data_IF_850922014885
#
_entry.id   IF_850922014885
#
_cell.length_a   1.000
_cell.length_b   1.000
_cell.length_c   1.000
_cell.angle_alpha   90.00
_cell.angle_beta   90.00
_cell.angle_gamma   90.00
#
_symmetry.space_group_name_H-M   'P 1'
#
loop_
_entity.id
_entity.type
_entity.pdbx_description
1 polymer ?
#
# COMPACT_ATOMS: atom_id res chain seq x y z
N UNK A 1 9.15 6.59 3.46
CA UNK A 1 8.55 5.21 2.60
C UNK A 1 10.08 4.68 2.17
N UNK A 2 10.58 3.45 1.77
CA UNK A 2 11.35 3.26 1.20
C UNK A 2 11.13 1.93 0.27
N UNK A 3 11.46 2.20 -0.73
CA UNK A 3 11.24 1.30 -1.67
C UNK A 3 12.11 -0.12 -2.40
N UNK A 4 11.37 -1.00 -2.11
CA UNK A 4 12.09 -2.00 -2.17
C UNK A 4 11.58 -2.87 -4.00
N UNK A 5 12.39 -2.25 -5.15
CA UNK A 5 11.96 -2.88 -6.06
C UNK A 5 12.69 -3.95 -7.00
N UNK A 6 12.18 -5.18 -6.74
CA UNK A 6 12.66 -6.40 -7.41
C UNK A 6 12.89 -6.18 -9.12
N UNK A 7 14.14 -6.78 -8.92
CA UNK A 7 14.37 -6.92 -10.66
C UNK A 7 14.53 -8.47 -10.46
N UNK A 8 14.15 -8.89 -11.55
CA UNK A 8 14.35 -10.56 -12.31
C UNK A 8 15.58 -10.23 -13.87
N UNK A 9 17.08 -11.08 -13.20
CA UNK A 9 17.76 -11.10 -14.51
C UNK A 9 17.31 -12.56 -14.97
N UNK A 10 16.98 -13.19 -14.14
CA UNK A 10 16.09 -14.49 -14.62
C UNK A 10 15.13 -15.03 -13.72
N UNK A 11 14.45 -15.78 -14.16
CA UNK A 11 12.80 -16.83 -13.35
C UNK A 11 13.17 -17.11 -11.97
N UNK A 12 14.98 -17.01 -11.37
CA UNK A 12 14.99 -17.26 -10.05
C UNK A 12 15.88 -16.18 -9.57
N UNK A 13 16.13 -15.29 -10.35
CA UNK A 13 17.07 -13.83 -9.28
C UNK A 13 16.35 -12.62 -8.79
N UNK A 14 16.26 -12.82 -7.33
CA UNK A 14 15.88 -11.54 -7.01
C UNK A 14 16.43 -10.24 -6.22
N UNK A 15 17.21 -9.31 -6.65
CA UNK A 15 17.61 -8.23 -5.55
C UNK A 15 17.16 -7.43 -4.75
N UNK A 16 17.32 -7.40 -3.53
CA UNK A 16 16.92 -6.97 -2.08
C UNK A 16 18.03 -5.64 -2.18
N UNK A 17 17.03 -4.42 -2.42
CA UNK A 17 18.13 -2.84 -2.33
C UNK A 17 18.16 -2.89 -0.76
N UNK A 18 19.26 -2.96 -0.05
CA UNK A 18 19.54 -2.71 1.47
C UNK A 18 19.15 -1.33 1.31
N UNK A 19 18.74 -0.25 1.94
CA UNK A 19 18.85 1.20 2.27
C UNK A 19 20.22 0.77 3.30
N UNK A 20 21.15 1.78 2.87
CA UNK A 20 22.40 2.07 3.80
C UNK A 20 22.13 3.21 5.16
N UNK A 21 21.97 2.35 6.41
CA UNK A 21 22.10 2.59 7.39
C UNK A 21 22.70 4.12 7.93
N UNK A 22 23.53 4.68 6.74
CA UNK A 22 24.23 6.04 7.04
C UNK A 22 23.30 6.98 6.43
N UNK A 23 22.39 6.82 5.37
CA UNK A 23 21.51 7.56 4.73
C UNK A 23 20.60 7.72 5.33
N UNK A 24 19.70 7.23 6.58
CA UNK A 24 18.71 7.54 7.33
C UNK A 24 17.96 8.87 7.59
N UNK A 25 18.97 9.78 7.53
CA UNK A 25 18.52 10.90 8.56
C UNK A 25 18.49 12.42 7.97
N UNK A 26 18.38 11.74 6.69
CA UNK A 26 18.12 13.10 5.01
C UNK A 26 16.88 12.52 4.53
N UNK A 27 15.66 13.10 4.78
CA UNK A 27 14.21 13.21 4.14
C UNK A 27 14.07 13.81 2.60
N UNK A 28 15.04 12.18 2.34
CA UNK A 28 15.16 12.44 0.26
C UNK A 28 15.39 10.99 -0.24
N UNK A 29 14.02 10.20 -0.36
CA UNK A 29 14.03 9.17 -0.70
C UNK A 29 15.03 9.34 -2.18
N UNK A 30 16.17 9.01 -2.55
CA UNK A 30 17.25 9.02 -2.96
C UNK A 30 16.75 7.41 -3.62
N UNK A 31 16.21 7.00 -4.65
CA UNK A 31 16.23 6.08 -5.27
C UNK A 31 17.84 5.10 -5.00
N UNK A 32 17.57 4.36 -3.66
CA UNK A 32 18.90 3.81 -3.57
C UNK A 32 18.99 2.73 -4.42
N UNK A 33 20.21 3.16 -5.24
CA UNK A 33 21.11 2.06 -6.03
C UNK A 33 21.94 1.02 -4.79
N UNK A 34 21.33 0.65 -3.75
CA UNK A 34 22.46 -0.32 -3.12
C UNK A 34 23.18 -1.58 -3.76
N UNK A 35 24.37 -1.73 -3.35
CA UNK A 35 24.94 -2.40 -3.97
C UNK A 35 24.08 -4.05 -4.16
N UNK A 36 24.13 -4.08 -5.45
CA UNK A 36 23.44 -5.77 -5.81
C UNK A 36 24.33 -6.56 -5.11
N UNK A 37 24.13 -7.20 -4.46
CA UNK A 37 24.48 -8.83 -3.66
C UNK A 37 23.79 -9.72 -4.36
N UNK A 38 24.40 -10.12 -5.66
CA UNK A 38 23.94 -11.18 -5.82
C UNK A 38 23.58 -12.49 -4.77
N UNK A 39 22.33 -12.07 -3.83
CA UNK A 39 22.05 -13.34 -3.35
C UNK A 39 21.74 -14.41 -4.00
N UNK A 40 21.77 -15.44 -4.03
CA UNK A 40 21.38 -16.81 -4.32
C UNK A 40 19.54 -16.62 -4.43
N UNK A 41 18.45 -17.50 -5.95
CA UNK A 41 17.68 -17.05 -5.48
C UNK A 41 16.75 -17.16 -4.28
N UNK A 42 16.09 -16.15 -3.90
CA UNK A 42 15.49 -15.52 -2.63
C UNK A 42 13.79 -15.60 -2.78
N UNK A 43 13.42 -16.61 -2.51
CA UNK A 43 12.05 -16.72 -2.99
C UNK A 43 11.10 -15.08 -2.13
N UNK A 44 10.11 -15.27 -2.63
CA UNK A 44 9.25 -13.99 -2.40
C UNK A 44 8.76 -13.76 -1.42
N UNK A 45 8.56 -15.00 -0.27
CA UNK A 45 8.37 -15.23 1.32
C UNK A 45 9.25 -14.56 2.01
N UNK A 46 10.49 -15.04 1.84
CA UNK A 46 11.93 -14.37 2.33
C UNK A 46 12.13 -13.06 2.27
N UNK A 47 12.01 -12.29 0.90
CA UNK A 47 12.22 -10.60 1.25
C UNK A 47 10.72 -10.21 1.95
N UNK A 48 9.59 -10.97 1.83
CA UNK A 48 8.48 -10.24 2.57
C UNK A 48 8.95 -10.40 4.28
N UNK A 49 9.52 -11.52 4.88
CA UNK A 49 9.99 -11.95 5.90
C UNK A 49 11.18 -10.82 6.30
N UNK A 50 12.19 -11.24 5.92
CA UNK A 50 12.71 -9.92 5.81
C UNK A 50 12.39 -8.24 6.35
N UNK A 51 11.47 -8.13 5.34
CA UNK A 51 11.11 -6.53 5.66
C UNK A 51 10.30 -6.42 6.81
N UNK A 52 9.55 -7.60 7.04
CA UNK A 52 8.86 -7.80 8.27
C UNK A 52 9.25 -7.56 9.65
N UNK A 53 10.65 -8.12 9.58
CA UNK A 53 11.74 -8.06 10.41
C UNK A 53 12.38 -6.81 10.54
N UNK A 54 12.59 -6.28 9.28
CA UNK A 54 12.98 -5.07 9.42
C UNK A 54 11.97 -4.07 9.70
N UNK A 55 10.44 -3.77 10.08
CA UNK A 55 9.88 -3.22 10.26
C UNK A 55 9.82 -3.28 11.65
N UNK A 56 9.58 -4.43 12.27
CA UNK A 56 9.70 -4.79 13.60
C UNK A 56 10.99 -4.07 14.56
N UNK A 57 11.86 -4.12 13.84
CA UNK A 57 13.28 -3.50 14.50
C UNK A 57 13.68 -2.19 14.04
N UNK A 58 12.74 -1.53 13.17
CA UNK A 58 13.41 -0.10 12.93
C UNK A 58 11.68 0.45 12.57
N UNK A 59 11.94 1.70 12.86
CA UNK A 59 10.24 3.07 12.55
C UNK A 59 10.60 3.33 10.93
N UNK A 60 10.61 1.86 10.06
CA UNK A 60 10.73 1.84 8.26
C UNK A 60 9.59 1.69 8.05
N UNK A 61 8.91 2.41 7.03
CA UNK A 61 7.60 2.41 6.11
C UNK A 61 8.37 1.79 4.90
N UNK A 62 8.11 0.65 4.38
CA UNK A 62 8.87 -0.25 3.34
C UNK A 62 7.60 -0.76 2.38
N UNK A 63 8.03 -0.06 0.81
CA UNK A 63 7.27 -0.72 0.09
C UNK A 63 7.99 -1.82 -0.23
N UNK A 64 7.27 -3.07 -1.03
CA UNK A 64 7.70 -3.74 -1.69
C UNK A 64 7.18 -4.08 -3.37
N UNK A 65 7.82 -4.19 -4.55
CA UNK A 65 6.93 -3.78 -5.52
C UNK A 65 7.90 -4.92 -6.36
N UNK A 66 7.25 -6.23 -7.23
CA UNK A 66 7.90 -6.75 -8.00
C UNK A 66 7.21 -6.73 -9.56
N UNK A 67 8.00 -6.94 -10.64
CA UNK A 67 7.56 -7.18 -11.90
C UNK A 67 6.20 -8.59 -11.71
N UNK A 68 5.10 -7.96 -13.00
CA UNK A 68 4.24 -8.94 -13.18
C UNK A 68 5.17 -10.21 -13.66
N UNK A 69 4.87 -11.49 -13.58
CA UNK A 69 5.13 -12.87 -13.73
C UNK A 69 5.05 -13.13 -15.16
N UNK A 70 4.08 -12.54 -16.23
CA UNK A 70 4.10 -12.37 -17.54
C UNK A 70 5.15 -11.66 -18.17
N UNK A 71 6.22 -12.40 -18.97
CA UNK A 71 7.94 -11.52 -19.82
C UNK A 71 7.12 -10.78 -20.89
N UNK A 72 5.98 -10.61 -21.36
CA UNK A 72 5.46 -9.78 -22.13
C UNK A 72 5.03 -8.35 -21.54
N UNK A 73 4.66 -8.64 -20.05
CA UNK A 73 4.32 -7.20 -19.57
C UNK A 73 5.65 -6.71 -18.64
N UNK A 74 6.75 -7.80 -18.64
CA UNK A 74 8.14 -7.17 -17.70
C UNK A 74 8.55 -6.31 -18.80
N UNK A 75 9.23 -5.98 -19.77
CA UNK A 75 9.72 -5.48 -20.68
C UNK A 75 10.10 -3.83 -21.00
N UNK A 76 8.72 -3.33 -20.20
CA UNK A 76 8.65 -1.45 -20.11
C UNK A 76 8.16 -1.90 -18.50
N UNK A 77 8.01 -2.77 -17.44
CA UNK A 77 7.29 -2.17 -16.37
C UNK A 77 7.77 -1.33 -15.51
N UNK A 78 6.82 0.03 -14.80
CA UNK A 78 7.58 1.50 -14.99
C UNK A 78 7.12 1.14 -13.39
N UNK A 79 8.09 0.30 -12.65
CA UNK A 79 8.38 0.22 -11.11
C UNK A 79 8.86 1.40 -10.11
N UNK A 80 9.49 2.75 -11.03
CA UNK A 80 9.97 4.10 -10.94
C UNK A 80 7.93 4.52 -10.32
N UNK A 81 7.70 4.63 -11.77
CA UNK A 81 6.44 5.14 -11.59
C UNK A 81 5.50 4.61 -10.73
N UNK A 82 5.09 3.55 -10.88
CA UNK A 82 4.28 3.04 -9.41
C UNK A 82 5.14 3.58 -7.88
N UNK A 83 6.23 3.31 -7.69
CA UNK A 83 6.81 3.64 -6.62
C UNK A 83 6.31 5.02 -6.06
N UNK A 84 6.76 5.61 -7.47
CA UNK A 84 6.44 7.38 -6.62
C UNK A 84 4.99 7.88 -7.09
N UNK A 85 4.01 7.47 -7.55
CA UNK A 85 2.66 7.27 -7.46
C UNK A 85 2.29 6.70 -5.96
N UNK A 86 2.47 6.06 -5.32
CA UNK A 86 2.68 4.90 -4.25
C UNK A 86 2.84 6.15 -3.40
N UNK A 87 4.18 6.75 -3.36
CA UNK A 87 4.68 7.76 -2.10
C UNK A 87 3.44 9.17 -2.49
N UNK A 88 3.31 9.51 -3.30
CA UNK A 88 2.17 10.52 -3.15
C UNK A 88 0.75 10.02 -1.87
N UNK A 89 0.62 8.78 -1.93
CA UNK A 89 -0.59 8.22 -1.59
C UNK A 89 -0.08 8.38 0.09
N UNK A 90 -0.86 9.67 0.93
CA UNK A 90 -0.81 9.62 2.16
C UNK A 90 -0.82 8.33 2.95
N UNK A 91 -1.51 7.35 2.64
CA UNK A 91 -1.90 6.10 3.36
C UNK A 91 -0.66 4.97 3.38
N UNK A 92 -0.11 5.30 2.20
CA UNK A 92 0.81 4.19 1.77
C UNK A 92 1.99 4.52 2.89
N UNK A 93 2.15 5.89 2.95
CA UNK A 93 3.35 6.80 3.89
C UNK A 93 2.80 6.35 5.17
N UNK A 94 1.97 5.97 5.90
CA UNK A 94 1.78 6.03 6.96
C UNK A 94 1.94 4.94 7.80
N UNK A 95 2.23 3.64 6.80
CA UNK A 95 1.97 2.01 7.11
C UNK A 95 3.42 1.98 7.54
N UNK A 96 3.77 0.71 7.95
CA UNK A 96 5.03 0.25 8.32
C UNK A 96 5.74 -0.62 7.05
N UNK A 97 4.47 -1.49 6.34
CA UNK A 97 5.11 -2.29 5.65
C UNK A 97 3.29 -2.78 4.26
N UNK A 98 3.90 -1.88 2.76
CA UNK A 98 2.97 -2.01 1.84
C UNK A 98 3.88 -3.07 0.81
N UNK A 99 2.68 -4.02 -0.14
CA UNK A 99 3.19 -4.67 -0.96
C UNK A 99 1.90 -4.72 -2.56
N UNK A 100 2.37 -4.29 -3.80
CA UNK A 100 2.05 -4.31 -4.81
C UNK A 100 1.18 -5.52 -5.08
N UNK A 101 0.02 -5.67 -5.84
CA UNK A 101 -0.68 -6.82 -6.05
C UNK A 101 0.44 -7.71 -7.31
N UNK A 102 1.99 -7.25 -7.49
CA UNK A 102 2.53 -8.21 -8.37
C UNK A 102 3.45 -9.18 -7.28
N UNK A 103 3.25 -8.35 -6.06
CA UNK A 103 3.96 -9.07 -4.97
C UNK A 103 3.17 -10.13 -4.53
N UNK A 104 1.44 -9.79 -4.57
CA UNK A 104 0.84 -10.52 -4.10
C UNK A 104 0.62 -11.71 -4.53
N UNK A 105 0.25 -11.74 -6.34
CA UNK A 105 0.27 -12.98 -6.88
C UNK A 105 1.24 -14.12 -7.22
N UNK A 106 2.36 -13.20 -6.33
CA UNK A 106 3.66 -14.13 -6.34
C UNK A 106 3.99 -14.96 -4.88
N UNK A 107 3.34 -14.68 -4.22
CA UNK A 107 3.19 -15.08 -2.64
C UNK A 107 2.64 -16.20 -2.99
N UNK A 108 3.27 -17.70 -2.30
CA UNK A 108 2.62 -18.48 -2.27
C UNK A 108 1.85 -18.83 -0.95
N UNK A 109 0.68 -19.47 -1.09
CA UNK A 109 -0.48 -19.38 0.41
C UNK A 109 -0.50 -18.30 0.79
N UNK A 110 -0.79 -16.64 -0.28
CA UNK A 110 -0.71 -15.56 0.25
C UNK A 110 -2.14 -15.20 1.17
N UNK A 111 -3.01 -15.96 1.13
CA UNK A 111 -3.98 -16.05 2.51
C UNK A 111 -3.78 -16.41 4.26
N UNK A 112 -1.84 -16.78 4.00
CA UNK A 112 -1.54 -17.33 5.69
C UNK A 112 -0.83 -15.96 5.96
N UNK A 113 -0.66 -14.75 4.95
CA UNK A 113 -0.21 -13.23 5.34
C UNK A 113 -1.67 -12.58 5.72
N UNK A 114 -1.29 -11.84 7.12
CA UNK A 114 -2.13 -10.44 7.26
C UNK A 114 -2.44 -9.62 6.55
N UNK A 115 -2.73 -9.48 5.14
CA UNK A 115 -2.95 -8.28 4.16
C UNK A 115 -4.09 -8.10 4.46
N UNK A 116 -4.31 -6.82 3.26
CA UNK A 116 -5.89 -6.19 3.33
C UNK A 116 -5.24 -5.24 1.83
N UNK A 117 -6.40 -5.06 1.58
CA UNK A 117 -6.22 -3.98 0.36
C UNK A 117 -6.72 -2.50 0.90
N UNK A 118 -5.66 -1.29 0.39
CA UNK A 118 -5.96 -0.26 1.13
C UNK A 118 -5.66 0.94 -0.07
N UNK A 119 -5.47 0.45 -0.83
CA UNK A 119 -5.77 1.48 -2.07
C UNK A 119 -5.04 1.10 -3.78
N UNK A 120 -6.06 1.85 -4.37
CA UNK A 120 -5.59 1.43 -6.00
C UNK A 120 -5.23 2.50 -6.74
N UNK A 121 -3.73 2.81 -7.56
CA UNK A 121 -3.22 4.02 -8.34
C UNK A 121 -3.63 3.26 -9.49
N UNK A 122 -3.74 4.49 -9.79
CA UNK A 122 -3.83 4.33 -11.15
C UNK A 122 -2.36 5.08 -12.25
N UNK A 123 -1.47 4.19 -12.83
CA UNK A 123 -0.19 4.78 -13.00
C UNK A 123 -0.29 5.32 -14.26
N UNK A 124 0.62 6.41 -14.79
CA UNK A 124 0.96 6.99 -16.23
C UNK A 124 1.21 5.51 -17.41
N UNK A 125 1.53 5.69 -18.61
CA UNK A 125 1.52 4.71 -19.14
C UNK A 125 2.56 3.57 -19.56
N UNK A 126 1.74 2.39 -19.63
CA UNK A 126 0.62 1.77 -20.24
C UNK A 126 0.13 1.88 -18.66
N UNK A 127 -1.36 2.60 -19.04
CA UNK A 127 -2.11 3.40 -18.35
C UNK A 127 -2.75 1.62 -17.39
N UNK A 128 -2.35 1.66 -15.80
CA UNK A 128 -2.09 0.34 -15.07
C UNK A 128 -2.75 1.11 -13.91
N UNK A 129 -3.99 0.18 -13.12
CA UNK A 129 -4.41 0.30 -11.95
C UNK A 129 -3.62 -1.03 -11.35
N UNK A 130 -2.80 -0.52 -10.58
CA UNK A 130 -2.06 -1.17 -9.06
C UNK A 130 -2.48 -1.12 -7.97
N UNK A 131 -3.40 -2.48 -7.31
CA UNK A 131 -3.56 -2.61 -5.95
C UNK A 131 -2.72 -2.50 -5.37
N UNK A 132 -2.64 -1.59 -4.18
CA UNK A 132 -1.55 -1.56 -2.70
C UNK A 132 -2.21 -2.66 -1.38
N UNK A 133 -1.85 -3.49 -1.40
CA UNK A 133 -2.29 -4.12 0.42
C UNK A 133 -1.03 -3.69 1.43
N UNK A 134 -1.55 -3.59 2.83
CA UNK A 134 -1.04 -3.20 3.48
C UNK A 134 -0.57 -4.66 4.38
N UNK A 135 0.42 -5.07 4.79
CA UNK A 135 0.99 -6.35 5.68
C UNK A 135 0.83 -5.97 7.03
N UNK A 136 0.38 -5.93 7.84
CA UNK A 136 0.03 -5.66 9.08
C UNK A 136 0.45 -6.16 10.27
N UNK A 137 1.21 -7.80 9.89
CA UNK A 137 2.13 -8.34 10.93
C UNK A 137 3.18 -7.86 11.48
N UNK A 138 3.11 -5.99 10.86
CA UNK A 138 4.24 -5.40 11.36
C UNK A 138 3.87 -5.08 12.63
N UNK A 139 2.87 -4.86 13.09
CA UNK A 139 2.40 -3.92 14.59
C UNK A 139 2.05 -4.90 15.42
N UNK A 140 1.96 -4.47 16.53
CA UNK A 140 2.12 -5.45 18.25
C UNK A 140 0.25 -6.27 17.87
N UNK A 141 0.35 -7.53 18.22
CA UNK A 141 -0.47 -8.80 18.18
C UNK A 141 -2.02 -8.24 18.28
N UNK A 142 -2.35 -7.48 19.36
CA UNK A 142 -3.39 -6.81 19.42
C UNK A 142 -3.83 -5.73 18.39
N UNK A 143 -2.91 -5.31 17.82
CA UNK A 143 -3.64 -3.92 16.22
C UNK A 143 -3.78 -5.06 15.44
N UNK A 144 -3.47 -6.17 15.16
CA UNK A 144 -2.84 -7.37 14.46
C UNK A 144 -4.75 -8.16 14.11
N UNK A 145 -4.94 -8.71 15.60
CA UNK A 145 -6.23 -9.09 15.65
C UNK A 145 -7.64 -8.16 15.28
N UNK A 146 -7.47 -7.04 15.74
CA UNK A 146 -8.62 -5.99 15.48
C UNK A 146 -8.70 -6.04 14.05
N UNK A 147 -7.64 -5.52 13.34
CA UNK A 147 -7.61 -5.15 11.75
C UNK A 147 -8.07 -6.25 11.35
N UNK A 148 -7.80 -7.69 11.48
CA UNK A 148 -7.69 -9.14 11.05
C UNK A 148 -9.51 -9.22 11.25
N UNK A 149 -10.21 -8.50 12.38
CA UNK A 149 -11.83 -9.24 12.78
C UNK A 149 -12.09 -7.90 11.82
N UNK A 150 -11.72 -6.50 11.88
CA UNK A 150 -12.32 -5.66 11.21
C UNK A 150 -12.24 -6.01 9.11
N UNK A 151 -11.49 -6.37 8.94
CA UNK A 151 -10.84 -6.76 7.62
C UNK A 151 -11.75 -6.75 6.20
N UNK A 152 -12.88 -7.91 6.77
CA UNK A 152 -13.78 -7.97 5.18
C UNK A 152 -14.57 -6.84 5.43
N UNK A 153 -15.22 -5.48 6.46
CA UNK A 153 -15.78 -4.81 6.45
C UNK A 153 -15.12 -3.17 6.05
N UNK A 154 -13.74 -3.43 6.16
CA UNK A 154 -13.17 -2.51 6.12
C UNK A 154 -12.80 -2.71 3.98
N UNK A 155 -12.43 -3.40 3.64
CA UNK A 155 -12.53 -4.13 2.58
C UNK A 155 -13.97 -3.37 1.47
N UNK A 156 -15.10 -3.87 2.40
CA UNK A 156 -16.46 -3.81 1.58
C UNK A 156 -16.47 -1.85 1.60
N UNK A 157 -16.40 -1.15 2.74
CA UNK A 157 -16.48 -0.05 3.03
C UNK A 157 -15.21 0.93 2.06
N UNK A 158 -14.16 -0.32 1.62
CA UNK A 158 -13.01 0.54 0.39
C UNK A 158 -13.74 0.54 -0.85
N UNK A 159 -14.37 -0.66 -0.95
CA UNK A 159 -15.04 -0.83 -2.46
C UNK A 159 -16.46 0.66 -2.37
N UNK A 160 -16.52 0.41 -1.44
CA UNK A 160 -18.01 1.59 -1.57
C UNK A 160 -17.25 2.77 -1.95
N UNK A 161 -16.81 3.16 -1.37
CA UNK A 161 -15.50 4.60 -1.45
C UNK A 161 -15.10 4.83 -2.67
N UNK A 162 -14.59 3.57 -3.72
CA UNK A 162 -14.05 3.50 -5.07
C UNK A 162 -15.60 3.76 -6.30
N UNK A 163 -16.34 3.31 -5.37
CA UNK A 163 -17.77 3.67 -6.04
C UNK A 163 -18.22 5.10 -6.09
N UNK A 164 -17.98 5.51 -5.02
CA UNK A 164 -18.23 6.88 -4.83
C UNK A 164 -19.79 7.16 -3.91
N UNK A 165 -20.00 5.92 -3.07
CA UNK A 165 -20.63 5.53 -2.23
C UNK A 165 -20.17 6.13 -1.04
N UNK A 166 -20.28 7.05 -0.91
CA UNK A 166 -19.21 7.96 0.44
C UNK A 166 -19.59 7.81 1.90
N UNK A 167 -21.21 7.98 1.39
CA UNK A 167 -22.33 7.84 3.40
C UNK A 167 -21.95 6.78 3.77
N UNK A 168 -22.60 5.55 2.64
CA UNK A 168 -21.83 3.84 3.05
C UNK A 168 -20.81 3.84 3.76
N UNK A 169 -19.66 3.86 2.92
CA UNK A 169 -18.30 4.12 2.84
C UNK A 169 -18.21 3.96 4.61
N UNK A 170 -18.61 5.84 4.95
CA UNK A 170 -18.15 6.27 6.30
C UNK A 170 -18.58 5.46 6.90
N UNK A 171 -20.38 5.25 6.79
CA UNK A 171 -20.40 4.47 8.42
C UNK A 171 -19.75 3.10 8.57
N UNK A 172 -19.38 2.36 7.47
CA UNK A 172 -18.50 1.09 7.52
C UNK A 172 -17.11 1.27 8.09
N UNK A 173 -16.27 2.33 8.19
CA UNK A 173 -14.96 2.44 8.50
C UNK A 173 -14.87 2.98 9.93
N UNK A 174 -15.80 3.91 10.31
CA UNK A 174 -16.53 4.39 11.34
C UNK A 174 -17.12 2.71 12.47
N UNK A 175 -17.37 2.20 11.88
CA UNK A 175 -17.75 0.70 12.61
C UNK A 175 -16.25 0.29 12.78
N UNK A 176 -15.64 0.15 11.76
CA UNK A 176 -14.04 -0.32 11.98
C UNK A 176 -13.23 -0.17 12.92
N UNK A 177 -13.32 2.17 13.20
CA UNK A 177 -12.83 2.74 13.95
C UNK A 177 -13.22 2.24 15.83
N UNK A 178 -14.89 1.94 15.89
CA UNK A 178 -15.13 1.49 17.36
C UNK A 178 -14.49 0.34 17.59
N UNK A 179 -13.82 -0.31 16.53
CA UNK A 179 -13.12 -2.04 16.88
C UNK A 179 -11.78 -1.18 17.38
N UNK A 180 -11.03 -0.83 16.47
CA UNK A 180 -10.37 -0.44 16.26
C UNK A 180 -9.73 1.12 15.36
N UNK A 181 -9.61 2.05 17.16
CA UNK A 181 -9.58 3.12 17.16
C UNK A 181 -8.12 3.93 16.28
N UNK A 182 -7.14 2.85 16.39
CA UNK A 182 -5.78 3.38 15.99
C UNK A 182 -5.73 2.69 14.67
N UNK A 183 -6.59 2.07 14.04
CA UNK A 183 -6.97 2.18 12.15
C UNK A 183 -6.30 3.05 11.55
N UNK A 184 -5.07 3.85 11.46
CA UNK A 184 -4.76 5.45 10.91
C UNK A 184 -5.10 5.04 9.02
N UNK A 185 -5.71 4.12 8.90
CA UNK A 185 -5.93 3.84 7.12
C UNK A 185 -8.02 3.73 7.43
N UNK A 186 -8.36 3.38 8.00
CA UNK A 186 -9.97 3.49 8.34
C UNK A 186 -9.93 4.76 8.19
N UNK A 187 -9.33 5.97 9.42
CA UNK A 187 -9.24 6.80 9.92
C UNK A 187 -9.40 8.01 8.64
N UNK A 188 -8.11 7.88 7.79
CA UNK A 188 -8.46 8.80 6.67
C UNK A 188 -8.98 8.70 5.27
N UNK A 189 -9.57 7.38 5.59
CA UNK A 189 -11.00 7.14 4.47
C UNK A 189 -12.22 7.92 5.01
N UNK A 190 -12.44 7.54 6.29
CA UNK A 190 -13.34 8.65 7.41
C UNK A 190 -13.29 9.86 6.61
N UNK A 191 -11.98 10.66 6.69
CA UNK A 191 -12.01 12.04 6.57
C UNK A 191 -12.29 12.00 4.93
N UNK A 192 -11.98 11.45 4.14
CA UNK A 192 -11.94 11.39 2.85
C UNK A 192 -13.85 11.71 2.52
N UNK A 193 -14.43 10.71 3.05
CA UNK A 193 -15.52 10.44 2.75
C UNK A 193 -16.76 11.76 3.45
N UNK A 194 -16.01 12.52 4.33
CA UNK A 194 -16.68 13.57 5.30
C UNK A 194 -16.12 14.96 4.07
N UNK A 195 -15.33 15.02 3.77
CA UNK A 195 -14.77 15.81 2.64
C UNK A 195 -15.55 15.80 1.08
N UNK A 196 -15.79 14.76 1.00
CA UNK A 196 -16.42 14.01 -0.52
C UNK A 196 -17.98 14.71 -0.45
N UNK A 197 -19.01 14.35 0.41
CA UNK A 197 -19.89 14.63 1.41
C UNK A 197 -20.37 16.32 0.90
N UNK A 198 -19.28 16.99 2.01
CA UNK A 198 -19.29 18.23 1.87
C UNK A 198 -19.23 19.17 0.71
N UNK A 199 -18.64 18.85 -0.26
CA UNK A 199 -18.00 19.48 -1.54
C UNK A 199 -19.45 19.09 -2.10
N UNK A 200 -20.13 17.77 -2.36
CA UNK A 200 -21.12 17.38 -2.77
C UNK A 200 -22.70 18.65 -2.39
N UNK A 201 -22.72 18.69 -1.07
CA UNK A 201 -23.61 19.55 -0.41
C UNK A 201 -23.97 21.31 -0.67
N UNK A 202 -22.06 21.53 -1.07
CA UNK A 202 -22.23 23.11 -1.26
C UNK A 202 -22.52 23.07 -3.16
N UNK A 203 -22.52 22.48 -4.00
CA UNK A 203 -22.70 22.30 -5.32
C UNK A 203 -23.92 22.19 -5.09
N UNK A 204 -24.85 22.09 -4.56
CA UNK A 204 -26.42 21.94 -4.21
C UNK A 204 -27.23 22.82 -3.58
N UNK A 205 -26.62 24.10 -3.37
CA UNK A 205 -27.05 24.95 -2.87
C UNK A 205 -27.70 25.90 -4.34
N UNK A 206 -28.82 26.32 -4.74
CA UNK A 206 -28.99 27.05 -6.08
C UNK A 206 -28.46 28.34 -5.84
N UNK A 207 -27.35 28.70 -6.75
CA UNK A 207 -27.35 30.01 -6.85
C UNK A 207 -28.86 30.93 -7.31
N UNK A 208 -29.09 31.83 -6.13
CA UNK A 208 -29.79 33.05 -5.81
C UNK A 208 -29.21 33.78 -6.80
N UNK A 209 -29.27 34.13 -8.05
CA UNK A 209 -29.12 35.56 -9.08
C UNK A 209 -30.22 36.08 -9.11
N UNK A 210 -29.93 37.26 -7.92
CA UNK A 210 -31.15 38.70 -7.72
C UNK A 210 -31.27 39.25 -9.04
N UNK A 211 -32.67 39.47 -9.16
CA UNK A 211 -32.94 40.75 -9.58
C UNK A 211 -32.90 41.73 -10.44
#
# INVERSE_FOLDING_TARGET
MLTLSLQTSDASTWTVIEPSLSNIKTQRIETVWGRSYALAPCPIEQVLQQAIDWVQCYPLNIMIDAPPVLESEQSNYPALAIAEQALTTTIANSLGLVITHHVFWQLPHAGQYPLRLIAQLTVPPPLERISLFEVFNTEPPEHQAKKQETKTQFEQALFLYFLGFYAEAECLFDECLTLNPMDMVASHYVQNCRNALATASDLSSPTQQNS
#
